data_IF_075979804887
#
_entry.id   IF_075979804887
#
_cell.length_a   1.000
_cell.length_b   1.000
_cell.length_c   1.000
_cell.angle_alpha   90.00
_cell.angle_beta   90.00
_cell.angle_gamma   90.00
#
_symmetry.space_group_name_H-M   'P 1'
#
loop_
_entity.id
_entity.type
_entity.pdbx_description
1 polymer ?
#
# COMPACT_ATOMS: atom_id res chain seq x y z
N UNK A 1 8.80 12.30 -12.81
CA UNK A 1 9.25 11.08 -13.29
C UNK A 1 8.04 10.03 -14.36
N UNK A 2 8.74 10.15 -15.53
CA UNK A 2 7.26 8.98 -16.19
C UNK A 2 7.88 7.69 -16.01
N UNK A 3 6.80 7.01 -15.10
CA UNK A 3 6.41 6.11 -14.76
C UNK A 3 5.00 5.53 -15.94
N UNK A 4 5.15 4.56 -17.30
CA UNK A 4 4.27 4.33 -17.73
C UNK A 4 3.22 3.73 -16.73
N UNK A 5 1.81 4.08 -17.02
CA UNK A 5 1.47 4.04 -15.68
C UNK A 5 -0.20 2.15 -16.02
N UNK A 6 0.29 2.08 -17.36
CA UNK A 6 -0.89 1.04 -17.65
C UNK A 6 0.12 -0.33 -17.96
N UNK A 7 1.20 -0.64 -18.12
CA UNK A 7 1.71 -2.17 -17.91
C UNK A 7 1.91 -2.05 -16.52
N UNK A 8 2.11 -1.15 -15.61
CA UNK A 8 2.42 -1.70 -14.20
C UNK A 8 0.49 -1.75 -13.39
N UNK A 9 -0.25 -0.98 -13.82
CA UNK A 9 -1.79 -1.21 -13.28
C UNK A 9 -2.14 -2.56 -13.64
N UNK A 10 -1.81 -3.07 -14.82
CA UNK A 10 -1.85 -4.56 -15.09
C UNK A 10 -1.09 -5.68 -13.95
N UNK A 11 -0.17 -5.23 -13.82
CA UNK A 11 0.59 -6.26 -12.75
C UNK A 11 -0.05 -5.88 -11.45
N UNK A 12 -0.05 -4.84 -10.72
CA UNK A 12 -1.05 -4.39 -9.63
C UNK A 12 -1.96 -4.87 -9.36
N UNK A 13 -2.68 -5.20 -10.42
CA UNK A 13 -4.37 -5.77 -10.58
C UNK A 13 -3.93 -7.81 -10.56
N UNK A 14 -2.96 -7.83 -11.75
CA UNK A 14 -2.46 -9.55 -11.18
C UNK A 14 -2.22 -10.14 -9.71
N UNK A 15 -1.11 -9.33 -8.86
CA UNK A 15 -0.43 -9.33 -7.49
C UNK A 15 -1.80 -9.47 -6.85
N UNK A 16 -2.60 -8.37 -6.36
CA UNK A 16 -3.73 -8.19 -5.86
C UNK A 16 -4.85 -9.87 -5.77
N UNK A 17 -5.05 -10.06 -7.07
CA UNK A 17 -5.96 -11.39 -7.40
C UNK A 17 -4.76 -12.89 -7.03
N UNK A 18 -3.39 -12.95 -6.84
CA UNK A 18 -2.78 -13.85 -6.19
C UNK A 18 -3.07 -13.53 -5.11
N UNK A 19 -2.81 -12.43 -4.31
CA UNK A 19 -2.72 -12.83 -2.37
C UNK A 19 -4.56 -13.07 -2.42
N UNK A 20 -5.27 -12.61 -3.02
CA UNK A 20 -7.41 -12.77 -2.80
C UNK A 20 -6.93 -14.19 -2.92
N UNK A 21 -6.46 -15.18 -3.84
CA UNK A 21 -6.44 -16.25 -3.81
C UNK A 21 -5.90 -16.86 -3.09
N UNK A 22 -4.96 -16.18 -2.69
CA UNK A 22 -3.73 -17.27 -1.82
C UNK A 22 -4.62 -16.94 -0.13
N UNK A 23 -5.05 -15.83 0.34
CA UNK A 23 -5.76 -16.00 1.39
C UNK A 23 -6.87 -16.58 1.32
N UNK A 24 -7.81 -17.11 0.36
CA UNK A 24 -8.83 -18.00 -0.42
C UNK A 24 -8.74 -18.93 0.32
N UNK A 25 -7.92 -19.38 -0.01
CA UNK A 25 -7.00 -20.58 0.12
C UNK A 25 -7.05 -21.49 1.88
N UNK A 26 -6.97 -20.67 2.68
CA UNK A 26 -6.94 -20.52 4.46
C UNK A 26 -8.16 -20.70 4.77
N UNK A 27 -9.38 -19.55 4.22
CA UNK A 27 -10.92 -18.95 4.51
C UNK A 27 -10.96 -17.90 4.05
N UNK A 28 -11.96 -18.21 2.78
CA UNK A 28 -12.79 -17.39 2.25
C UNK A 28 -13.34 -16.65 2.83
N UNK A 29 -13.32 -16.17 4.00
CA UNK A 29 -13.92 -14.96 4.71
C UNK A 29 -12.80 -13.86 5.38
N UNK A 30 -11.68 -14.39 4.93
CA UNK A 30 -10.76 -13.65 5.34
C UNK A 30 -10.90 -11.98 3.90
N UNK A 31 -10.82 -10.49 4.58
CA UNK A 31 -11.12 -9.55 3.93
C UNK A 31 -9.81 -9.03 4.27
N UNK A 32 -9.34 -8.25 2.61
CA UNK A 32 -8.55 -7.60 2.86
C UNK A 32 -8.46 -5.79 3.79
N UNK A 33 -7.68 -5.55 4.68
CA UNK A 33 -8.00 -4.54 5.65
C UNK A 33 -6.75 -3.86 4.86
N UNK A 34 -5.77 -3.42 4.18
CA UNK A 34 -4.90 -2.59 4.24
C UNK A 34 -3.59 -3.35 3.25
N UNK A 35 -3.16 -2.49 1.92
CA UNK A 35 -2.36 -3.11 1.43
C UNK A 35 -1.01 -2.18 1.81
N UNK A 36 -0.05 -2.29 1.70
CA UNK A 36 1.36 -1.80 1.85
C UNK A 36 2.21 -1.85 0.99
N UNK A 37 3.02 -0.74 0.20
CA UNK A 37 3.70 -0.70 -0.87
C UNK A 37 4.96 -0.21 -0.10
N UNK A 38 6.11 -1.00 -0.62
CA UNK A 38 7.49 -0.30 -0.42
C UNK A 38 8.53 -0.68 -1.27
N UNK A 39 9.28 0.79 -1.39
CA UNK A 39 9.85 1.21 -2.76
C UNK A 39 11.05 1.66 -2.30
N UNK A 40 12.16 1.57 -2.92
CA UNK A 40 12.86 1.89 -2.51
C UNK A 40 13.27 3.66 -2.96
N UNK A 41 14.16 4.30 -2.45
CA UNK A 41 14.41 5.71 -2.61
C UNK A 41 14.78 6.53 -3.91
N UNK A 42 15.28 5.53 -4.76
CA UNK A 42 15.55 5.79 -6.26
C UNK A 42 14.26 5.86 -7.06
N UNK A 43 13.21 4.85 -6.88
CA UNK A 43 12.02 4.22 -7.10
C UNK A 43 12.37 3.89 -8.25
N UNK A 44 12.88 2.71 -8.42
CA UNK A 44 13.30 1.93 -9.78
C UNK A 44 12.38 1.34 -10.13
N UNK A 45 12.10 1.03 -11.58
CA UNK A 45 10.79 0.32 -12.11
C UNK A 45 10.76 -0.79 -11.53
N UNK A 46 9.62 -1.21 -11.15
CA UNK A 46 9.49 -2.65 -11.09
C UNK A 46 10.36 -3.08 -9.63
N UNK A 47 10.88 -2.24 -8.95
CA UNK A 47 11.38 -2.62 -7.27
C UNK A 47 10.62 -2.51 -6.34
N UNK A 48 11.12 -3.18 -5.18
CA UNK A 48 9.82 -2.85 -4.10
C UNK A 48 8.93 -4.64 -3.81
N UNK A 49 8.38 -4.02 -2.67
CA UNK A 49 7.81 -5.25 -2.67
C UNK A 49 5.85 -4.47 -2.10
N UNK A 50 5.01 -5.43 -2.73
CA UNK A 50 3.89 -5.35 -2.05
C UNK A 50 3.13 -6.45 -1.19
N UNK A 51 2.85 -5.64 0.20
CA UNK A 51 2.26 -6.75 1.13
C UNK A 51 0.34 -6.23 1.18
N UNK A 52 -0.32 -7.24 0.65
CA UNK A 52 -1.82 -7.68 1.31
C UNK A 52 -1.92 -7.99 2.45
N UNK A 53 -2.51 -6.99 3.31
CA UNK A 53 -3.06 -7.64 4.39
C UNK A 53 -4.42 -8.39 5.01
N UNK A 54 -4.86 -8.87 5.20
CA UNK A 54 -6.01 -9.79 5.50
C UNK A 54 -6.03 -10.18 7.20
N UNK A 55 -7.83 -9.47 7.38
CA UNK A 55 -8.35 -10.28 8.69
C UNK A 55 -9.52 -10.73 8.40
N UNK A 56 -9.61 -11.87 9.17
CA UNK A 56 -10.95 -12.60 9.21
C UNK A 56 -12.05 -12.20 10.74
N UNK A 57 -13.23 -12.18 10.51
CA UNK A 57 -13.74 -12.31 12.09
C UNK A 57 -13.77 -13.30 12.91
N UNK A 58 -13.44 -14.43 12.73
CA UNK A 58 -13.07 -15.11 13.18
C UNK A 58 -11.95 -15.68 13.94
N UNK A 59 -10.77 -15.17 13.67
CA UNK A 59 -9.20 -14.86 13.99
C UNK A 59 -9.32 -13.29 14.33
N UNK A 60 -9.31 -13.50 15.93
CA UNK A 60 -8.99 -12.45 16.45
C UNK A 60 -7.53 -11.77 17.20
N UNK A 61 -6.80 -12.81 16.75
CA UNK A 61 -5.23 -12.68 17.06
C UNK A 61 -4.18 -12.20 16.12
N UNK A 62 -4.28 -12.95 15.09
CA UNK A 62 -3.69 -12.40 13.71
C UNK A 62 -4.22 -12.01 12.64
N UNK A 63 -3.56 -11.13 11.96
CA UNK A 63 -3.34 -10.93 10.76
C UNK A 63 -2.66 -12.17 9.30
N UNK A 64 -3.29 -12.04 8.40
CA UNK A 64 -3.11 -12.66 7.30
C UNK A 64 -2.38 -11.86 6.05
N UNK A 65 -0.89 -12.17 6.23
CA UNK A 65 -0.02 -11.40 5.64
C UNK A 65 0.27 -12.07 4.09
N UNK A 66 0.07 -11.29 3.12
CA UNK A 66 0.71 -11.71 1.66
C UNK A 66 1.75 -10.81 1.12
N UNK A 67 2.94 -10.91 1.21
CA UNK A 67 4.36 -10.18 0.12
C UNK A 67 4.50 -10.49 -1.06
N UNK A 68 4.44 -9.68 -1.92
CA UNK A 68 4.55 -10.30 -3.35
C UNK A 68 6.16 -8.83 -3.78
N UNK A 69 6.94 -9.95 -4.52
CA UNK A 69 7.94 -9.33 -5.01
C UNK A 69 7.70 -8.28 -6.11
N UNK A 70 7.70 -7.11 -6.38
CA UNK A 70 7.31 -6.28 -7.68
C UNK A 70 8.35 -6.70 -8.67
N UNK A 71 9.52 -7.33 -8.40
CA UNK A 71 10.36 -7.79 -9.58
C UNK A 71 9.70 -9.18 -10.08
N UNK A 72 9.48 -10.03 -9.43
CA UNK A 72 9.84 -11.53 -9.37
C UNK A 72 8.39 -11.75 -9.33
N UNK A 73 7.03 -11.40 -8.80
CA UNK A 73 5.96 -12.02 -8.86
C UNK A 73 6.28 -12.81 -7.64
N UNK A 74 7.11 -13.37 -7.17
CA UNK A 74 7.60 -14.46 -5.83
C UNK A 74 6.53 -14.10 -4.81
N UNK A 75 6.38 -14.45 -3.96
CA UNK A 75 5.46 -14.31 -3.00
C UNK A 75 5.78 -14.82 -1.68
N UNK A 76 5.80 -14.61 -0.20
CA UNK A 76 5.76 -15.00 0.96
C UNK A 76 4.38 -14.85 1.76
N UNK A 77 4.25 -15.54 2.60
CA UNK A 77 2.86 -15.65 3.64
C UNK A 77 3.26 -16.00 5.35
N UNK A 78 2.92 -15.02 5.93
CA UNK A 78 3.26 -14.91 7.36
C UNK A 78 1.72 -14.94 7.93
N UNK A 79 1.52 -15.29 9.37
CA UNK A 79 0.67 -14.79 10.56
C UNK A 79 1.52 -13.89 11.11
N UNK A 80 0.58 -12.55 11.11
CA UNK A 80 1.25 -11.77 12.05
C UNK A 80 0.78 -11.45 13.36
N UNK A 81 0.55 -11.27 14.36
CA UNK A 81 -0.24 -10.83 15.42
C UNK A 81 -0.67 -9.73 15.48
N UNK A 82 -1.89 -9.40 15.55
CA UNK A 82 -2.54 -7.92 15.04
C UNK A 82 -2.29 -6.81 16.34
N UNK A 83 -1.31 -7.26 17.25
CA UNK A 83 -0.85 -6.04 18.33
C UNK A 83 0.37 -5.76 17.54
N UNK A 84 1.44 -7.00 17.04
CA UNK A 84 2.86 -6.45 16.88
C UNK A 84 3.05 -5.60 15.40
N UNK A 85 1.47 -5.30 14.93
CA UNK A 85 1.53 -5.22 13.01
C UNK A 85 0.39 -3.94 12.73
N UNK A 86 -0.30 -4.25 12.42
CA UNK A 86 -1.10 -2.78 11.82
C UNK A 86 -2.96 -3.10 12.66
N UNK A 87 -2.44 -3.49 13.93
CA UNK A 87 -3.39 -3.91 14.53
C UNK A 87 -5.22 -4.31 13.79
N UNK A 88 -6.31 -3.88 14.46
CA UNK A 88 -7.64 -4.37 13.77
C UNK A 88 -8.63 -3.54 12.83
N UNK A 89 -8.11 -3.76 11.88
CA UNK A 89 -8.10 -2.68 10.53
C UNK A 89 -9.70 -3.25 10.33
N UNK A 90 -10.87 -1.99 9.83
CA UNK A 90 -11.87 -2.75 9.31
C UNK A 90 -11.66 -3.16 8.09
N UNK A 91 -12.47 -4.07 7.17
CA UNK A 91 -12.35 -4.00 5.46
C UNK A 91 -12.23 -3.30 4.65
N UNK A 92 -11.49 -3.56 3.36
CA UNK A 92 -11.50 -2.61 2.29
C UNK A 92 -12.40 -2.96 2.04
N UNK A 93 -13.45 -2.01 1.25
CA UNK A 93 -14.25 -2.01 0.14
C UNK A 93 -13.54 -1.33 -0.97
N UNK A 94 -13.90 -2.64 -1.69
CA UNK A 94 -12.73 -2.85 -3.59
C UNK A 94 -13.67 -1.32 -4.23
N UNK A 95 -15.13 -1.14 -4.18
CA UNK A 95 -15.29 0.03 -4.81
C UNK A 95 -15.21 1.34 -5.14
N UNK A 96 -14.19 1.82 -3.51
CA UNK A 96 -13.62 2.92 -3.02
C UNK A 96 -11.96 2.94 -3.43
N UNK A 97 -11.80 1.93 -3.74
CA UNK A 97 -10.30 1.56 -4.33
C UNK A 97 -9.84 1.77 -5.96
N UNK A 98 -10.34 3.51 -5.93
CA UNK A 98 -10.06 3.62 -7.95
C UNK A 98 -8.28 4.17 -8.10
N UNK A 99 -7.60 4.15 -7.24
CA UNK A 99 -6.46 4.42 -7.45
C UNK A 99 -5.18 3.42 -6.93
N UNK A 100 -4.37 2.98 -8.13
CA UNK A 100 -3.16 2.03 -7.44
C UNK A 100 -1.92 3.08 -6.72
N UNK A 101 -1.12 2.49 -6.18
CA UNK A 101 -0.06 3.07 -6.06
C UNK A 101 1.03 3.81 -6.46
N UNK A 102 0.91 3.51 -7.97
CA UNK A 102 1.20 4.44 -8.88
C UNK A 102 0.96 5.76 -9.30
N UNK A 103 -0.67 6.21 -9.23
CA UNK A 103 -1.42 6.57 -9.23
C UNK A 103 -1.69 7.95 -8.03
N UNK A 104 -1.54 7.11 -6.92
CA UNK A 104 -1.33 7.84 -5.47
C UNK A 104 0.26 8.64 -5.67
N UNK A 105 1.47 7.90 -5.97
CA UNK A 105 2.73 8.40 -5.84
C UNK A 105 2.93 9.40 -6.69
N UNK A 106 2.00 9.26 -7.89
CA UNK A 106 2.71 10.76 -8.70
C UNK A 106 1.75 11.64 -8.15
N UNK A 107 0.20 11.47 -8.08
CA UNK A 107 -0.49 12.57 -6.95
C UNK A 107 0.76 13.09 -5.87
N UNK A 108 1.24 12.32 -5.14
CA UNK A 108 2.14 12.95 -3.72
C UNK A 108 3.37 13.38 -4.35
N UNK A 109 3.91 13.36 -5.65
CA UNK A 109 5.52 14.05 -5.99
C UNK A 109 4.83 14.81 -6.63
N UNK A 110 3.38 15.31 -7.26
CA UNK A 110 3.09 17.06 -7.44
C UNK A 110 2.61 17.58 -6.42
N UNK A 111 2.12 17.00 -5.11
CA UNK A 111 2.33 17.87 -3.66
C UNK A 111 3.28 17.71 -2.96
N UNK A 112 4.37 17.77 -3.15
CA UNK A 112 5.62 18.16 -2.66
C UNK A 112 6.61 16.89 -2.10
N UNK A 113 5.96 15.63 -2.49
CA UNK A 113 7.08 14.51 -2.52
C UNK A 113 8.31 14.93 -3.55
N UNK A 114 8.29 15.06 -4.63
CA UNK A 114 9.45 15.03 -5.41
C UNK A 114 10.40 16.53 -4.86
N UNK A 115 10.10 17.58 -4.05
CA UNK A 115 10.67 18.42 -3.49
C UNK A 115 11.50 17.96 -2.43
N UNK A 116 10.40 17.46 -1.42
CA UNK A 116 10.96 16.61 -0.63
C UNK A 116 12.53 15.48 -0.83
N UNK A 117 12.18 14.83 -1.69
CA UNK A 117 13.01 13.42 -1.96
C UNK A 117 14.81 14.84 -2.66
N UNK A 118 14.45 15.72 -3.58
CA UNK A 118 15.24 16.87 -4.49
C UNK A 118 15.89 17.11 -2.95
N UNK A 119 15.26 17.50 -1.75
CA UNK A 119 15.86 17.92 -1.05
C UNK A 119 16.51 17.18 0.33
N UNK A 120 15.89 15.93 0.42
CA UNK A 120 16.48 14.86 1.45
C UNK A 120 17.31 14.05 0.80
N UNK A 121 18.20 13.27 1.36
CA UNK A 121 18.19 11.51 0.74
C UNK A 121 17.10 10.83 1.35
N UNK A 122 16.45 10.58 0.55
CA UNK A 122 15.12 9.51 0.71
C UNK A 122 15.39 8.46 0.34
N UNK A 123 15.84 7.24 1.59
CA UNK A 123 15.87 6.09 1.55
C UNK A 123 14.54 4.76 1.18
N UNK A 124 13.76 5.64 1.45
CA UNK A 124 12.76 4.82 1.07
C UNK A 124 11.42 5.64 1.12
N UNK A 125 10.24 4.76 0.15
CA UNK A 125 8.81 5.30 0.23
C UNK A 125 7.81 3.83 0.58
N UNK A 126 6.77 4.68 1.44
CA UNK A 126 6.29 3.67 1.91
C UNK A 126 5.07 4.03 1.16
N UNK A 127 3.64 3.07 0.73
CA UNK A 127 2.47 3.46 0.80
C UNK A 127 1.68 2.74 1.37
N UNK A 128 0.87 2.94 2.48
CA UNK A 128 -0.13 2.29 2.91
C UNK A 128 -1.63 2.50 2.51
N UNK A 129 -2.23 1.61 1.73
CA UNK A 129 -3.89 1.72 1.77
C UNK A 129 -4.63 1.35 2.86
N UNK A 130 -5.33 2.20 3.70
CA UNK A 130 -6.21 1.72 4.64
C UNK A 130 -7.18 2.36 4.68
N UNK A 131 -8.23 2.20 6.12
CA UNK A 131 -9.40 2.76 6.25
C UNK A 131 -8.58 3.72 6.88
N UNK A 132 -8.77 5.26 7.53
CA UNK A 132 -8.77 6.21 8.25
C UNK A 132 -9.27 7.01 8.81
N UNK A 133 -8.99 8.11 9.60
CA UNK A 133 -9.18 9.51 10.23
C UNK A 133 -8.80 10.57 9.01
N UNK A 134 -9.81 11.74 8.94
CA UNK A 134 -10.70 11.67 9.51
C UNK A 134 -12.31 11.19 9.35
N UNK A 135 -12.57 10.72 8.40
CA UNK A 135 -13.63 10.40 7.84
C UNK A 135 -13.99 8.66 7.60
N UNK A 136 -13.19 7.38 8.34
CA UNK A 136 -12.90 6.60 7.58
C UNK A 136 -13.06 6.20 6.57
N UNK A 137 -12.46 6.31 5.50
CA UNK A 137 -12.39 6.53 4.01
C UNK A 137 -11.37 5.91 4.11
N UNK A 138 -11.35 5.43 2.73
CA UNK A 138 -10.21 4.98 1.90
C UNK A 138 -9.02 5.51 2.00
N UNK A 139 -8.13 5.39 2.47
CA UNK A 139 -6.85 6.69 2.13
C UNK A 139 -5.42 5.99 1.32
N UNK A 140 -4.70 6.43 0.70
CA UNK A 140 -3.50 6.45 0.37
C UNK A 140 -2.80 6.98 1.36
N UNK A 141 -1.66 6.55 2.45
CA UNK A 141 -0.49 7.65 3.01
C UNK A 141 0.84 7.14 2.16
N UNK A 142 1.39 8.19 1.72
CA UNK A 142 2.33 7.94 1.19
C UNK A 142 3.66 8.87 1.59
N UNK A 143 3.75 7.58 2.13
CA UNK A 143 5.78 8.93 3.04
C UNK A 143 6.87 8.54 3.01
N UNK A 144 7.43 9.55 2.71
CA UNK A 144 9.12 9.40 1.98
C UNK A 144 9.90 9.64 3.06
N UNK A 145 10.55 8.59 3.44
CA UNK A 145 11.86 8.21 4.91
C UNK A 145 13.21 8.63 4.21
N UNK A 146 13.42 9.86 4.99
CA UNK A 146 15.31 10.27 4.80
C UNK A 146 15.66 9.50 6.30
N UNK A 147 17.17 9.96 6.13
CA UNK A 147 17.61 9.70 7.49
C UNK A 147 17.22 10.33 8.51
N UNK A 148 16.95 11.32 8.38
CA UNK A 148 16.64 12.79 9.27
C UNK A 148 15.38 12.87 9.78
N UNK A 149 14.55 12.78 8.73
CA UNK A 149 13.57 13.86 8.35
C UNK A 149 11.83 12.47 7.75
N UNK A 150 10.96 12.64 7.93
CA UNK A 150 9.87 12.00 7.05
C UNK A 150 8.40 12.93 6.71
N UNK A 151 8.06 13.29 5.68
CA UNK A 151 6.86 13.42 5.15
C UNK A 151 6.08 12.56 4.79
N UNK A 152 4.64 12.51 5.22
CA UNK A 152 3.54 11.54 4.79
C UNK A 152 2.93 12.80 3.40
N UNK A 153 2.22 12.17 2.58
CA UNK A 153 1.00 12.75 2.15
C UNK A 153 -0.50 12.28 1.91
N UNK A 154 -1.04 12.16 2.58
CA UNK A 154 -2.37 11.54 2.49
C UNK A 154 -3.70 11.80 1.59
N UNK A 155 -3.62 10.64 0.78
CA UNK A 155 -4.68 11.04 -0.71
C UNK A 155 -5.95 10.26 -0.37
N UNK A 156 -7.06 10.31 -0.67
CA UNK A 156 -8.38 9.86 -0.99
C UNK A 156 -8.37 8.61 -2.41
N UNK A 157 -8.38 7.50 -1.56
CA UNK A 157 -8.16 6.56 -2.77
C UNK A 157 -9.38 6.35 -3.99
N UNK A 158 -10.56 7.35 -3.53
CA UNK A 158 -11.42 6.95 -4.47
C UNK A 158 -11.36 8.27 -5.71
N UNK A 159 -11.06 9.53 -5.67
CA UNK A 159 -10.71 10.29 -6.57
C UNK A 159 -9.79 11.28 -6.17
N UNK A 160 -8.17 10.60 -6.05
CA UNK A 160 -7.34 11.10 -5.62
C UNK A 160 -6.73 13.32 -4.99
N UNK A 161 -8.19 13.41 -4.17
CA UNK A 161 -7.73 14.32 -3.30
C UNK A 161 -6.71 14.32 -2.22
N UNK A 162 -5.45 15.35 -2.21
CA UNK A 162 -4.85 15.20 -0.78
C UNK A 162 -5.51 15.86 0.36
N UNK A 163 -5.67 15.15 1.54
CA UNK A 163 -6.28 15.66 2.20
C UNK A 163 -5.93 16.11 3.77
N UNK A 164 -4.03 15.85 3.66
CA UNK A 164 -3.08 16.09 4.85
C UNK A 164 -1.71 16.12 3.89
N UNK A 165 -0.83 17.38 4.41
CA UNK A 165 0.73 17.31 3.51
C UNK A 165 1.64 17.79 4.68
#
# INVERSE_FOLDING_TARGET
>A
TNIDSSSLNENITSQASVADGKAAEVDKKFQLIAVEVKLPGSLDTGSGETTYVYASSADKINNWVITVSNTTGKFVRARVPKEDYIGGLGAISRDYWKLNYIAALQIAEKNGGLDFRNSNEVVEVRLTLKNSDPKNWLYWFVDYVSKNNMKEIQIDASNGSVVVQ
#
